data_IF_789548916915
#
_entry.id   IF_789548916915
#
_cell.length_a   1.000
_cell.length_b   1.000
_cell.length_c   1.000
_cell.angle_alpha   90.00
_cell.angle_beta   90.00
_cell.angle_gamma   90.00
#
_symmetry.space_group_name_H-M   'P 1'
#
loop_
_entity.id
_entity.type
_entity.pdbx_description
1 polymer ?
#
# COMPACT_ATOMS: atom_id res chain seq x y z
N UNK A 1 10.44 -6.54 -19.32
CA UNK A 1 11.33 -7.20 -18.42
C UNK A 1 11.64 -7.40 -17.34
N UNK A 2 11.81 -8.80 -16.94
CA UNK A 2 11.31 -8.99 -14.88
C UNK A 2 12.89 -9.44 -14.73
N UNK A 3 13.58 -9.10 -13.70
CA UNK A 3 14.75 -9.03 -12.86
C UNK A 3 14.82 -10.25 -12.02
N UNK A 4 15.80 -11.25 -11.12
CA UNK A 4 15.59 -11.82 -10.52
C UNK A 4 17.16 -11.58 -9.55
N UNK A 5 16.89 -10.84 -8.06
CA UNK A 5 18.16 -10.37 -7.78
C UNK A 5 18.00 -10.60 -6.28
N UNK A 6 19.31 -10.59 -5.45
CA UNK A 6 19.32 -10.62 -3.94
C UNK A 6 19.47 -9.47 -3.23
N UNK A 7 18.64 -8.76 -2.21
CA UNK A 7 18.65 -7.53 -1.89
C UNK A 7 19.06 -7.96 -0.29
N UNK A 8 19.16 -6.83 0.37
CA UNK A 8 19.00 -6.29 1.82
C UNK A 8 18.31 -5.42 1.75
N UNK A 9 17.03 -5.40 2.98
CA UNK A 9 15.70 -4.29 2.62
C UNK A 9 16.95 -3.31 3.82
N UNK A 10 16.58 -2.02 3.39
CA UNK A 10 17.42 -1.08 4.59
C UNK A 10 16.44 0.04 4.94
N UNK A 11 15.04 0.11 4.34
CA UNK A 11 13.92 1.10 5.37
C UNK A 11 13.06 0.36 4.58
N UNK A 12 11.61 1.55 5.45
CA UNK A 12 10.36 1.00 4.94
C UNK A 12 9.98 2.80 4.73
N UNK A 13 10.02 2.83 3.72
CA UNK A 13 10.17 4.69 3.38
C UNK A 13 8.82 5.31 3.90
N UNK A 14 7.47 4.48 3.46
CA UNK A 14 6.27 5.36 3.69
C UNK A 14 5.79 3.98 5.39
N UNK A 15 6.27 4.22 6.35
CA UNK A 15 6.12 3.49 7.68
C UNK A 15 5.06 3.93 8.36
N UNK A 16 4.55 5.32 8.14
CA UNK A 16 2.84 5.68 8.51
C UNK A 16 2.08 4.92 7.82
N UNK A 17 1.78 5.24 6.67
CA UNK A 17 1.05 4.49 5.73
C UNK A 17 1.49 3.73 4.81
N UNK A 18 1.49 2.41 5.04
CA UNK A 18 2.22 1.48 3.99
C UNK A 18 0.79 1.03 3.56
N UNK A 19 -0.27 1.58 3.55
CA UNK A 19 -1.33 1.26 2.61
C UNK A 19 -2.05 2.50 2.35
N UNK A 20 -3.43 2.25 1.51
CA UNK A 20 -4.58 3.45 0.98
C UNK A 20 -5.40 2.70 0.88
N UNK A 21 -6.68 3.89 1.27
CA UNK A 21 -7.95 3.40 0.74
C UNK A 21 -8.55 3.08 -0.96
N UNK A 22 -8.57 2.23 -1.43
CA UNK A 22 -9.05 2.09 -2.43
C UNK A 22 -10.45 1.84 -3.21
N UNK A 23 -10.49 2.11 -4.29
CA UNK A 23 -12.21 1.82 -4.88
C UNK A 23 -12.73 0.38 -5.38
N UNK A 24 -13.59 -0.51 -4.60
CA UNK A 24 -13.39 -1.70 -5.20
C UNK A 24 -13.78 -1.96 -6.38
N UNK A 25 -14.03 -1.52 -6.90
CA UNK A 25 -14.28 -1.27 -8.68
C UNK A 25 -12.81 -1.49 -9.72
N UNK A 26 -11.94 -0.19 -8.81
CA UNK A 26 -11.20 -0.04 -10.20
C UNK A 26 -9.71 -0.16 -9.53
N UNK A 27 -9.79 -0.72 -8.03
CA UNK A 27 -8.45 -0.81 -7.43
C UNK A 27 -7.80 0.56 -7.34
N UNK A 28 -8.49 1.33 -7.47
CA UNK A 28 -7.46 2.93 -7.53
C UNK A 28 -7.51 3.73 -6.26
N UNK A 29 -6.58 4.22 -5.94
CA UNK A 29 -6.44 5.74 -4.59
C UNK A 29 -7.87 6.15 -4.58
N UNK A 30 -8.70 6.46 -3.17
CA UNK A 30 -9.36 7.52 -3.14
C UNK A 30 -9.55 8.83 -2.19
N UNK A 31 -10.08 9.01 -2.04
CA UNK A 31 -10.31 10.55 -1.02
C UNK A 31 -11.32 10.59 -0.66
N UNK A 32 -10.95 10.40 0.56
CA UNK A 32 -12.33 10.31 2.29
C UNK A 32 -12.36 11.45 2.71
N UNK A 33 -13.33 12.53 2.59
CA UNK A 33 -13.52 13.55 2.88
C UNK A 33 -14.56 13.54 3.77
N UNK A 34 -14.81 13.95 4.69
CA UNK A 34 -15.54 14.17 6.10
C UNK A 34 -16.77 12.68 6.15
N UNK A 35 -16.38 11.65 5.92
CA UNK A 35 -16.85 10.23 5.77
C UNK A 35 -17.90 10.36 3.71
N UNK A 36 -17.41 11.09 3.33
CA UNK A 36 -17.37 10.94 1.85
C UNK A 36 -16.15 10.03 0.89
N UNK A 37 -16.72 8.97 0.66
CA UNK A 37 -15.65 8.43 -0.35
C UNK A 37 -15.73 8.64 -2.15
N UNK A 38 -14.68 9.80 -2.41
CA UNK A 38 -14.55 9.83 -3.59
C UNK A 38 -13.72 8.95 -4.60
N UNK A 39 -14.00 8.52 -5.43
CA UNK A 39 -13.00 8.17 -6.75
C UNK A 39 -13.08 9.17 -7.96
N UNK A 40 -12.04 8.99 -8.57
CA UNK A 40 -12.22 9.99 -9.55
C UNK A 40 -12.26 9.18 -11.27
N UNK A 41 -12.64 7.56 -11.13
CA UNK A 41 -13.44 6.80 -12.25
C UNK A 41 -14.47 6.38 -11.98
N UNK A 42 -14.68 6.52 -10.57
CA UNK A 42 -16.23 6.26 -10.48
C UNK A 42 -16.92 7.60 -10.51
N UNK A 43 -18.24 7.48 -11.60
CA UNK A 43 -19.46 8.20 -11.49
C UNK A 43 -20.98 8.41 -10.67
N UNK A 44 -20.41 7.63 -9.65
CA UNK A 44 -21.78 7.91 -8.61
C UNK A 44 -20.57 8.75 -7.49
N UNK A 45 -21.36 8.90 -6.33
CA UNK A 45 -21.36 9.44 -5.36
C UNK A 45 -20.79 8.53 -3.89
N UNK A 46 -20.18 8.86 -3.06
CA UNK A 46 -20.45 7.88 -2.16
C UNK A 46 -19.79 6.45 -2.36
N UNK A 47 -18.90 6.01 -2.59
CA UNK A 47 -18.24 4.71 -3.20
C UNK A 47 -17.83 3.37 -2.01
N UNK A 48 -18.29 2.71 -2.24
CA UNK A 48 -17.48 1.31 -1.57
C UNK A 48 -16.35 1.43 -1.70
N UNK A 49 -15.30 1.30 -0.74
CA UNK A 49 -13.86 1.18 -0.69
C UNK A 49 -13.36 -0.03 0.20
N UNK A 50 -12.35 -0.53 0.06
CA UNK A 50 -11.13 -1.15 0.95
C UNK A 50 -9.71 -0.83 0.79
N UNK A 51 -9.32 -1.19 2.26
CA UNK A 51 -7.85 -1.58 2.53
C UNK A 51 -7.11 -1.64 1.13
N UNK A 52 -5.79 -1.38 0.81
CA UNK A 52 -5.08 -1.66 0.29
C UNK A 52 -3.32 -1.43 0.23
N UNK A 53 -2.79 -2.41 0.27
CA UNK A 53 -1.06 -1.87 0.67
C UNK A 53 -0.63 -1.57 -0.50
N UNK A 54 0.44 -0.11 0.07
CA UNK A 54 1.27 0.14 -1.12
C UNK A 54 2.04 0.37 -0.41
N UNK A 55 2.87 -0.49 -0.15
CA UNK A 55 4.29 -0.78 0.54
C UNK A 55 5.79 -0.31 0.25
N UNK A 56 6.49 0.99 0.47
CA UNK A 56 7.52 1.63 -0.40
C UNK A 56 8.75 1.02 0.20
N UNK A 57 9.81 0.07 0.00
CA UNK A 57 10.95 -0.12 0.87
C UNK A 57 12.03 0.59 -0.12
N UNK A 58 12.73 0.91 0.87
CA UNK A 58 14.47 0.77 0.26
C UNK A 58 15.09 -0.45 0.51
N UNK A 59 15.97 -1.14 -1.28
CA UNK A 59 16.45 -2.13 -0.67
C UNK A 59 18.04 -1.46 -0.89
N UNK A 60 19.02 -2.30 -0.83
CA UNK A 60 20.27 -2.56 -1.22
C UNK A 60 20.72 -3.24 -2.01
N UNK A 61 21.53 -3.07 -3.23
CA UNK A 61 22.21 -4.47 -3.58
C UNK A 61 23.52 -3.73 -3.81
N UNK A 62 24.58 -4.12 -3.58
CA UNK A 62 25.84 -4.09 -3.77
C UNK A 62 26.02 -2.57 -2.88
N UNK A 63 26.27 -1.51 -4.10
CA UNK A 63 26.41 0.23 -3.94
C UNK A 63 25.40 0.29 -4.08
N UNK A 64 24.70 -0.05 -4.98
CA UNK A 64 23.46 0.51 -4.98
C UNK A 64 21.87 0.95 -4.66
N UNK A 65 21.34 2.00 -3.93
CA UNK A 65 20.08 2.21 -3.07
C UNK A 65 19.41 1.62 -4.31
N UNK A 66 17.86 1.08 -4.11
CA UNK A 66 16.60 1.08 -4.91
C UNK A 66 15.21 1.01 -4.18
N UNK A 67 14.12 2.01 -4.44
CA UNK A 67 13.31 2.08 -4.17
C UNK A 67 12.08 1.00 -5.00
N UNK A 68 11.93 -0.13 -4.12
CA UNK A 68 10.43 -0.92 -4.44
C UNK A 68 8.95 -0.59 -4.09
N UNK A 69 8.40 -0.67 -4.49
CA UNK A 69 6.86 -0.62 -4.42
C UNK A 69 5.84 -2.05 -4.18
N UNK A 70 5.90 -2.86 -3.28
CA UNK A 70 5.21 -4.06 -3.40
C UNK A 70 3.70 -3.56 -2.84
N UNK A 71 3.06 -3.73 -3.67
CA UNK A 71 1.06 -4.12 -3.40
C UNK A 71 0.73 -5.60 -2.71
N UNK A 72 0.10 -5.97 -3.28
CA UNK A 72 -0.23 -7.31 -2.25
C UNK A 72 0.52 -8.10 -2.12
N UNK A 73 1.70 -7.97 -2.24
CA UNK A 73 2.82 -8.50 -2.08
C UNK A 73 3.25 -8.15 -0.58
N UNK A 74 2.76 -7.32 -0.36
CA UNK A 74 3.46 -6.28 1.04
C UNK A 74 2.51 -7.19 2.35
N UNK A 75 1.79 -7.93 2.06
CA UNK A 75 1.51 -9.38 2.77
C UNK A 75 2.33 -10.29 3.36
N UNK A 76 3.43 -10.54 2.45
CA UNK A 76 4.16 -11.62 2.79
C UNK A 76 5.49 -10.91 3.76
N UNK A 77 5.53 -9.51 3.65
CA UNK A 77 6.50 -8.51 4.09
C UNK A 77 5.88 -8.47 5.40
N UNK A 78 4.72 -8.07 5.86
CA UNK A 78 4.60 -7.85 7.29
C UNK A 78 3.65 -9.33 7.93
N UNK A 79 3.59 -10.38 7.52
CA UNK A 79 2.94 -11.77 7.59
C UNK A 79 1.28 -11.48 7.96
N UNK A 80 0.79 -10.43 7.54
CA UNK A 80 -0.96 -10.36 7.69
C UNK A 80 -1.96 -9.58 6.73
N UNK A 81 -3.04 -9.26 6.76
CA UNK A 81 -3.50 -8.90 5.03
C UNK A 81 -3.48 -7.34 5.99
N UNK A 82 -4.25 -6.36 4.91
CA UNK A 82 -3.73 -5.00 5.36
C UNK A 82 -4.65 -4.43 6.26
N UNK A 83 -6.27 -5.64 6.15
CA UNK A 83 -7.23 -4.97 6.95
C UNK A 83 -6.98 -5.46 8.64
N UNK A 84 -5.96 -6.43 8.74
CA UNK A 84 -5.06 -7.14 10.09
C UNK A 84 -4.08 -5.76 10.35
N UNK A 85 -3.33 -5.06 9.25
CA UNK A 85 -1.98 -4.30 9.68
C UNK A 85 -3.02 -2.58 10.18
N UNK A 86 -4.04 -2.21 9.17
CA UNK A 86 -4.78 -1.19 9.27
C UNK A 86 -4.89 -1.42 10.98
N UNK A 87 -6.34 -2.27 11.19
CA UNK A 87 -6.67 -2.94 12.87
C UNK A 87 -5.27 -2.53 14.13
N UNK A 88 -4.40 -3.11 13.34
CA UNK A 88 -2.85 -3.13 14.68
C UNK A 88 -2.69 -1.90 15.11
N UNK A 89 -2.35 -1.29 13.78
CA UNK A 89 -1.79 0.27 13.94
C UNK A 89 -2.39 1.19 14.32
N UNK A 90 -4.17 1.71 14.08
CA UNK A 90 -5.07 2.13 14.27
C UNK A 90 -5.25 2.97 15.88
N UNK A 91 -5.35 1.40 16.61
CA UNK A 91 -5.28 1.88 18.07
C UNK A 91 -4.41 2.04 18.42
N UNK A 92 -3.58 3.12 18.50
CA UNK A 92 -2.71 4.26 19.11
C UNK A 92 -3.60 5.25 19.82
#
# INVERSE_FOLDING_TARGET
MYYKFNVKVSAINNSHDPWYPACKKYYKQIIVVKSTASCAYCTSEDIDYEESYRLKIGVTAKEQHVSITLFDAAHYFFCCDVNEYVHSTSKK
#
